data_IF_902946026055
#
_entry.id   IF_902946026055
#
_cell.length_a   1.000
_cell.length_b   1.000
_cell.length_c   1.000
_cell.angle_alpha   90.00
_cell.angle_beta   90.00
_cell.angle_gamma   90.00
#
_symmetry.space_group_name_H-M   'P 1'
#
loop_
_entity.id
_entity.type
_entity.pdbx_description
1 polymer ?
#
# COMPACT_ATOMS: atom_id res chain seq x y z
N UNK A 1 16.15 18.43 25.62
CA UNK A 1 16.30 18.53 27.50
C UNK A 1 18.05 17.76 27.32
N UNK A 2 19.31 18.55 28.06
CA UNK A 2 20.48 18.15 28.36
C UNK A 2 21.35 17.62 27.52
N UNK A 3 22.57 18.24 26.81
CA UNK A 3 23.50 18.83 27.75
C UNK A 3 24.27 18.08 28.77
N UNK A 4 25.18 17.72 28.72
CA UNK A 4 26.99 17.58 29.63
C UNK A 4 27.02 16.27 30.43
N UNK A 5 27.90 15.78 29.88
CA UNK A 5 29.03 15.50 30.47
C UNK A 5 30.49 15.15 29.90
N UNK A 6 31.68 15.65 30.05
CA UNK A 6 33.22 15.63 29.42
C UNK A 6 33.78 14.78 30.69
N UNK A 7 35.06 14.13 29.96
CA UNK A 7 36.12 13.97 30.24
C UNK A 7 36.53 12.70 31.43
N UNK A 8 37.15 11.86 30.91
CA UNK A 8 39.03 11.24 31.78
C UNK A 8 39.49 10.90 30.60
N UNK A 9 40.81 11.58 29.74
CA UNK A 9 41.69 10.66 29.37
C UNK A 9 42.85 10.79 30.10
N UNK A 10 43.64 9.88 30.52
CA UNK A 10 45.15 10.39 31.68
C UNK A 10 45.66 8.80 31.22
N UNK A 11 46.83 9.00 30.60
CA UNK A 11 48.29 8.68 30.42
C UNK A 11 48.10 6.93 30.35
N UNK A 12 48.83 6.25 29.63
CA UNK A 12 50.18 5.79 29.21
C UNK A 12 51.34 5.45 30.57
N UNK A 13 52.03 4.48 30.14
CA UNK A 13 53.29 3.60 30.80
C UNK A 13 53.10 2.29 30.50
N UNK A 14 53.32 1.11 30.59
CA UNK A 14 55.08 0.78 29.63
C UNK A 14 55.27 -0.71 30.08
N UNK A 15 55.73 -1.08 28.77
CA UNK A 15 56.82 -2.12 28.75
C UNK A 15 56.38 -3.88 28.82
N UNK A 16 56.64 -4.15 28.40
CA UNK A 16 57.73 -5.38 27.78
C UNK A 16 57.87 -6.21 28.93
N UNK A 17 57.69 -7.60 28.20
CA UNK A 17 58.44 -8.99 28.66
C UNK A 17 58.60 -9.54 29.88
N UNK A 18 58.35 -11.29 29.18
CA UNK A 18 59.34 -12.31 30.22
C UNK A 18 57.86 -13.89 30.46
N UNK A 19 58.21 -14.70 29.35
CA UNK A 19 57.63 -16.19 29.54
C UNK A 19 57.39 -16.35 31.15
N UNK A 20 56.21 -17.30 30.96
CA UNK A 20 56.77 -18.85 31.71
C UNK A 20 55.26 -19.40 30.79
N UNK A 21 55.85 -20.77 30.54
CA UNK A 21 54.60 -21.70 29.75
C UNK A 21 53.78 -22.24 31.06
N UNK A 22 52.62 -22.56 30.67
CA UNK A 22 52.11 -23.86 30.97
C UNK A 22 51.00 -24.53 30.24
N UNK A 23 50.75 -25.69 29.42
CA UNK A 23 50.16 -26.37 28.89
C UNK A 23 48.64 -26.77 29.72
N UNK A 24 47.36 -25.99 29.36
CA UNK A 24 46.14 -26.99 29.12
C UNK A 24 45.33 -26.44 27.64
N UNK A 25 44.69 -26.80 26.85
CA UNK A 25 44.58 -28.08 27.06
C UNK A 25 42.54 -27.67 26.48
N UNK A 26 42.17 -27.75 25.42
CA UNK A 26 41.04 -27.72 25.04
C UNK A 26 40.15 -26.25 24.92
N UNK A 27 40.11 -25.35 23.71
CA UNK A 27 39.03 -24.76 23.34
C UNK A 27 38.86 -25.20 22.36
N UNK A 28 36.96 -26.26 22.08
CA UNK A 28 36.24 -26.74 21.16
C UNK A 28 35.55 -25.07 20.59
N UNK A 29 36.42 -24.55 20.06
CA UNK A 29 35.72 -22.58 19.24
C UNK A 29 34.71 -23.47 18.13
N UNK A 30 33.40 -23.09 18.27
CA UNK A 30 32.37 -23.66 17.07
C UNK A 30 32.75 -23.01 16.07
N UNK A 31 33.43 -23.27 14.44
CA UNK A 31 33.62 -22.71 13.90
C UNK A 31 32.51 -22.68 13.06
N UNK A 32 31.82 -21.32 12.86
CA UNK A 32 30.64 -21.29 11.84
C UNK A 32 31.47 -20.96 10.69
N UNK A 33 31.71 -21.66 9.82
CA UNK A 33 32.32 -21.66 8.20
C UNK A 33 31.10 -21.13 7.35
N UNK A 34 31.44 -19.78 7.47
CA UNK A 34 30.46 -19.26 5.59
C UNK A 34 31.71 -19.17 4.64
N UNK A 35 31.14 -19.85 4.15
CA UNK A 35 31.84 -20.13 2.60
C UNK A 35 31.34 -19.48 2.05
N UNK A 36 31.55 -18.34 1.66
CA UNK A 36 31.21 -17.41 0.22
C UNK A 36 31.96 -17.51 -1.03
N UNK A 37 31.67 -17.77 -1.91
CA UNK A 37 31.97 -17.33 -3.27
C UNK A 37 31.88 -15.91 -3.56
N UNK A 38 33.38 -15.23 -3.98
CA UNK A 38 33.25 -13.95 -4.03
C UNK A 38 33.02 -12.66 -2.82
N UNK A 39 33.78 -11.60 -2.59
CA UNK A 39 33.93 -10.90 -1.80
C UNK A 39 33.42 -9.73 -2.24
N UNK A 40 32.55 -8.94 -1.22
CA UNK A 40 31.69 -7.33 -1.52
C UNK A 40 30.60 -7.47 -2.27
N UNK A 41 29.33 -8.00 -1.30
CA UNK A 41 28.21 -7.46 -1.54
C UNK A 41 27.88 -6.29 -1.65
N UNK A 42 26.80 -5.11 -2.56
CA UNK A 42 26.33 -4.14 -2.30
C UNK A 42 25.72 -4.29 -1.34
N UNK A 43 25.76 -3.10 0.00
CA UNK A 43 25.39 -3.06 0.60
C UNK A 43 23.54 -3.37 0.99
N UNK A 44 23.38 -4.46 1.77
CA UNK A 44 22.82 -4.92 2.34
C UNK A 44 22.32 -3.23 3.57
N UNK A 45 21.26 -2.38 3.52
CA UNK A 45 20.99 -1.34 4.52
C UNK A 45 19.52 -1.79 4.09
N UNK A 46 19.33 -1.38 5.93
CA UNK A 46 18.01 -1.63 6.15
C UNK A 46 16.91 -0.71 5.14
N UNK A 47 17.23 0.19 4.68
CA UNK A 47 16.72 0.32 3.66
C UNK A 47 15.97 0.39 2.57
N UNK A 48 16.50 -0.81 2.12
CA UNK A 48 16.45 -1.96 0.98
C UNK A 48 15.34 -2.71 1.50
N UNK A 49 14.31 -3.12 1.66
CA UNK A 49 13.28 -4.21 2.44
C UNK A 49 13.52 -5.72 1.41
N UNK A 50 13.95 -6.93 1.55
CA UNK A 50 13.96 -8.01 1.59
C UNK A 50 13.10 -9.04 2.07
N UNK A 51 12.47 -9.71 1.08
CA UNK A 51 11.42 -11.21 1.48
C UNK A 51 11.84 -12.45 1.27
N UNK A 52 12.26 -13.30 2.49
CA UNK A 52 12.84 -14.34 1.93
C UNK A 52 11.37 -15.27 1.68
N UNK A 53 11.64 -16.08 0.35
CA UNK A 53 10.64 -16.70 -0.38
C UNK A 53 10.95 -18.06 0.10
N UNK A 54 10.13 -19.17 0.50
CA UNK A 54 10.42 -20.74 0.73
C UNK A 54 9.82 -21.62 -0.54
N UNK A 55 10.23 -21.07 -2.26
CA UNK A 55 9.71 -22.18 -3.03
C UNK A 55 9.42 -23.71 -2.61
N UNK A 56 8.68 -24.24 -2.78
CA UNK A 56 8.61 -25.47 -2.86
C UNK A 56 9.13 -26.98 -3.96
N UNK A 57 9.38 -27.64 -3.81
CA UNK A 57 10.27 -28.91 -4.54
C UNK A 57 10.26 -28.34 -6.43
N UNK A 58 9.28 -28.00 -6.59
CA UNK A 58 9.78 -27.76 -8.05
C UNK A 58 9.62 -26.19 -8.01
N UNK A 59 10.89 -25.07 -7.92
CA UNK A 59 10.96 -23.98 -8.03
C UNK A 59 11.45 -23.54 -9.38
N UNK A 60 10.99 -22.86 -10.62
CA UNK A 60 11.62 -21.96 -11.31
C UNK A 60 11.69 -20.79 -11.32
N UNK A 61 12.62 -19.83 -11.30
CA UNK A 61 12.82 -18.66 -11.62
C UNK A 61 11.81 -17.72 -11.75
N UNK A 62 11.14 -17.06 -11.52
CA UNK A 62 10.26 -15.69 -11.95
C UNK A 62 10.83 -15.46 -13.29
N UNK A 63 10.23 -15.36 -14.34
CA UNK A 63 10.28 -14.43 -15.46
C UNK A 63 10.35 -12.68 -14.96
N UNK A 64 9.62 -12.19 -13.89
CA UNK A 64 9.44 -10.95 -13.76
C UNK A 64 10.23 -10.19 -12.37
N UNK A 65 10.98 -9.74 -12.45
CA UNK A 65 11.73 -8.92 -12.02
C UNK A 65 12.82 -8.74 -11.69
N UNK A 66 14.34 -8.46 -11.07
CA UNK A 66 15.40 -8.88 -10.58
C UNK A 66 16.00 -9.41 -11.18
N UNK A 67 17.13 -9.51 -12.00
CA UNK A 67 17.90 -10.49 -12.69
C UNK A 67 18.29 -11.37 -11.48
N UNK A 68 18.63 -13.00 -11.55
CA UNK A 68 18.69 -13.61 -10.63
C UNK A 68 20.44 -14.26 -11.35
N UNK A 69 21.14 -14.03 -10.64
CA UNK A 69 22.53 -15.27 -11.12
C UNK A 69 22.71 -16.24 -10.02
N UNK A 70 22.47 -17.75 -10.99
CA UNK A 70 22.97 -19.03 -10.26
C UNK A 70 24.06 -19.33 -9.85
N UNK A 71 24.31 -18.06 -9.91
CA UNK A 71 26.27 -18.04 -9.11
C UNK A 71 26.14 -17.03 -7.84
N UNK A 72 25.01 -16.13 -7.65
CA UNK A 72 24.97 -15.41 -6.85
C UNK A 72 24.17 -15.78 -5.66
N UNK A 73 24.13 -16.47 -4.67
CA UNK A 73 23.64 -17.41 -3.41
C UNK A 73 24.56 -17.22 -2.35
N UNK A 74 23.74 -17.43 -0.93
CA UNK A 74 23.93 -17.70 0.08
C UNK A 74 23.83 -19.20 0.61
N UNK A 75 24.47 -19.87 1.12
CA UNK A 75 23.72 -21.39 2.13
C UNK A 75 23.08 -20.74 3.43
N UNK A 76 22.40 -20.97 3.52
CA UNK A 76 21.80 -20.34 5.09
C UNK A 76 21.77 -21.72 5.35
N UNK A 77 22.41 -21.94 6.99
CA UNK A 77 21.97 -22.84 8.43
C UNK A 77 21.45 -21.80 9.37
N UNK A 78 20.40 -23.36 9.65
CA UNK A 78 19.37 -22.66 10.97
C UNK A 78 20.10 -23.19 11.91
N UNK A 79 19.35 -23.08 13.07
CA UNK A 79 20.36 -23.56 14.58
C UNK A 79 19.66 -24.86 14.94
N UNK A 80 18.85 -25.18 14.05
CA UNK A 80 18.19 -26.84 13.84
C UNK A 80 19.29 -27.75 12.90
N UNK A 81 20.07 -27.28 12.15
CA UNK A 81 21.37 -27.82 10.96
C UNK A 81 20.61 -27.88 9.69
N UNK A 82 18.88 -27.55 9.52
CA UNK A 82 18.50 -27.50 8.45
C UNK A 82 19.67 -26.38 7.28
N UNK A 83 19.49 -26.82 5.78
CA UNK A 83 20.60 -25.99 4.61
C UNK A 83 19.93 -26.08 3.80
N UNK A 84 19.57 -24.16 3.51
CA UNK A 84 18.88 -23.68 2.44
C UNK A 84 19.64 -22.64 1.40
N UNK A 85 19.56 -23.12 -0.25
CA UNK A 85 20.61 -22.10 -1.41
C UNK A 85 19.52 -21.71 -1.34
N UNK A 86 20.32 -19.89 -1.03
CA UNK A 86 19.47 -18.65 -1.26
C UNK A 86 20.04 -17.64 -2.05
N UNK A 87 19.24 -17.56 -3.54
CA UNK A 87 19.65 -16.93 -4.35
C UNK A 87 18.80 -15.17 -3.92
N UNK A 88 20.10 -14.85 -4.26
CA UNK A 88 20.00 -12.83 -3.96
C UNK A 88 19.87 -12.59 -5.02
N UNK A 89 19.16 -11.84 -5.31
CA UNK A 89 18.44 -10.76 -6.20
C UNK A 89 19.71 -9.71 -6.87
N UNK A 90 20.04 -9.48 -7.69
CA UNK A 90 21.12 -8.75 -8.18
C UNK A 90 19.96 -7.08 -7.62
N UNK A 91 20.71 -6.36 -7.47
CA UNK A 91 20.38 -4.98 -6.99
C UNK A 91 20.64 -3.81 -7.84
N UNK A 92 21.72 -4.21 -9.24
CA UNK A 92 21.90 -3.38 -9.97
C UNK A 92 20.85 -3.10 -10.90
N UNK A 93 20.19 -1.97 -10.59
CA UNK A 93 19.24 -0.79 -11.55
C UNK A 93 20.03 -0.25 -11.82
N UNK A 94 21.12 0.54 -11.69
CA UNK A 94 22.07 1.40 -11.98
C UNK A 94 23.00 0.51 -13.39
N UNK A 95 22.35 0.25 -14.33
CA UNK A 95 22.53 0.27 -15.43
C UNK A 95 22.21 1.20 -16.20
N UNK A 96 23.51 2.75 -15.77
CA UNK A 96 22.99 3.82 -15.98
C UNK A 96 21.98 4.47 -17.12
N UNK A 97 20.90 4.74 -17.13
CA UNK A 97 19.93 4.46 -17.82
C UNK A 97 20.21 5.58 -19.23
N UNK A 98 20.57 5.49 -20.26
CA UNK A 98 20.92 6.05 -20.78
C UNK A 98 19.83 6.54 -21.98
N UNK A 99 18.24 6.87 -21.51
CA UNK A 99 17.40 6.76 -22.41
C UNK A 99 17.07 8.28 -21.69
N UNK A 100 16.05 9.54 -21.96
CA UNK A 100 15.48 10.27 -21.76
C UNK A 100 14.75 10.89 -20.69
N UNK A 101 15.49 12.12 -20.09
CA UNK A 101 15.08 12.53 -18.85
C UNK A 101 14.06 12.98 -18.14
N UNK A 102 13.45 12.42 -17.35
CA UNK A 102 11.61 12.91 -17.29
C UNK A 102 11.41 13.69 -17.40
N UNK A 103 11.88 15.07 -17.87
CA UNK A 103 11.31 16.28 -18.17
C UNK A 103 11.11 16.03 -19.68
N UNK A 104 12.24 15.22 -20.54
CA UNK A 104 12.01 14.68 -22.00
C UNK A 104 10.92 13.98 -22.40
N UNK A 105 10.90 13.01 -21.30
CA UNK A 105 9.62 12.22 -21.41
C UNK A 105 8.27 12.65 -21.45
N UNK A 106 8.64 13.91 -20.49
CA UNK A 106 6.86 14.76 -20.26
C UNK A 106 6.93 16.00 -21.44
N UNK A 107 7.92 15.64 -22.58
CA UNK A 107 7.80 17.19 -22.92
C UNK A 107 6.18 16.77 -23.63
N UNK A 108 6.32 15.67 -24.67
CA UNK A 108 5.24 15.58 -25.30
C UNK A 108 3.77 16.45 -24.61
N UNK A 109 3.85 15.81 -23.45
CA UNK A 109 2.29 16.46 -22.91
C UNK A 109 2.40 17.93 -22.14
N UNK A 110 3.55 18.73 -22.32
CA UNK A 110 3.65 19.65 -21.88
C UNK A 110 3.58 21.15 -23.08
N UNK A 111 4.27 20.35 -24.46
CA UNK A 111 4.15 21.24 -25.94
C UNK A 111 2.60 21.26 -26.33
N UNK A 112 1.95 19.51 -26.49
CA UNK A 112 0.53 19.75 -26.80
C UNK A 112 -0.33 20.30 -26.24
N UNK A 113 0.12 21.40 -25.26
CA UNK A 113 -1.14 21.77 -24.19
C UNK A 113 -2.07 21.14 -23.81
N UNK A 114 -2.08 19.98 -23.78
CA UNK A 114 -3.06 18.81 -23.35
C UNK A 114 -3.44 18.91 -21.69
N UNK A 115 -4.54 19.52 -21.50
CA UNK A 115 -5.21 19.54 -20.14
C UNK A 115 -6.01 18.54 -19.37
N UNK A 116 -5.76 17.87 -18.19
CA UNK A 116 -6.65 17.23 -17.28
C UNK A 116 -7.60 17.47 -16.15
N UNK A 117 -9.00 17.17 -16.68
CA UNK A 117 -10.01 17.69 -15.77
C UNK A 117 -9.93 17.02 -14.21
N UNK A 118 -11.13 17.27 -13.31
CA UNK A 118 -11.16 16.70 -12.09
C UNK A 118 -12.08 17.81 -11.78
N UNK A 119 -13.61 16.90 -11.45
CA UNK A 119 -14.63 17.67 -11.17
C UNK A 119 -14.58 16.85 -9.76
N UNK A 120 -14.61 17.84 -8.61
CA UNK A 120 -15.17 17.56 -7.09
C UNK A 120 -16.59 18.82 -6.74
N UNK A 121 -17.09 18.14 -5.67
CA UNK A 121 -18.68 18.60 -5.65
C UNK A 121 -19.03 20.63 -5.98
N UNK A 122 -17.93 21.09 -5.74
CA UNK A 122 -17.85 21.83 -6.18
C UNK A 122 -17.19 22.92 -7.01
N UNK A 123 -16.03 22.67 -7.12
CA UNK A 123 -14.78 23.08 -8.08
C UNK A 123 -14.87 21.92 -9.14
N UNK A 124 -14.48 22.74 -10.37
CA UNK A 124 -13.69 21.80 -11.43
C UNK A 124 -12.45 22.00 -11.51
N UNK A 125 -11.29 21.72 -11.41
CA UNK A 125 -10.04 21.70 -11.25
C UNK A 125 -9.29 20.74 -13.00
N UNK A 126 -9.06 21.95 -13.30
CA UNK A 126 -7.82 21.85 -14.66
C UNK A 126 -6.39 22.31 -14.58
N UNK A 127 -5.88 20.96 -15.31
CA UNK A 127 -4.78 21.32 -15.11
C UNK A 127 -3.91 21.08 -16.30
N UNK A 128 -3.50 22.08 -17.48
CA UNK A 128 -3.11 22.35 -18.01
C UNK A 128 -1.80 21.61 -18.43
N UNK A 129 -0.95 20.65 -18.59
CA UNK A 129 0.08 20.42 -18.10
C UNK A 129 1.23 21.29 -18.72
N UNK A 130 2.21 22.00 -17.66
CA UNK A 130 3.28 23.04 -18.33
C UNK A 130 2.77 24.36 -18.35
N UNK A 131 2.00 24.94 -18.22
CA UNK A 131 1.05 25.78 -18.74
C UNK A 131 0.28 26.46 -17.44
N UNK A 132 -0.55 26.25 -16.49
CA UNK A 132 -1.43 26.55 -15.47
C UNK A 132 -2.19 25.48 -15.12
N UNK A 133 -2.42 25.78 -13.42
CA UNK A 133 -3.52 24.89 -13.00
C UNK A 133 -4.51 26.21 -12.47
N UNK A 134 -5.86 25.83 -12.66
CA UNK A 134 -7.06 26.85 -13.03
C UNK A 134 -7.98 25.72 -12.23
N UNK A 135 -8.56 26.51 -11.18
CA UNK A 135 -9.95 26.38 -10.31
C UNK A 135 -10.85 26.97 -10.71
N UNK A 136 -12.29 26.20 -11.35
CA UNK A 136 -13.55 27.30 -11.53
C UNK A 136 -14.73 26.29 -11.13
N UNK A 137 -15.86 27.31 -10.48
CA UNK A 137 -17.15 26.81 -10.75
C UNK A 137 -18.22 27.62 -11.41
N UNK A 138 -19.08 27.29 -12.36
CA UNK A 138 -19.93 27.69 -13.39
C UNK A 138 -21.65 27.29 -12.84
N UNK A 139 -21.73 28.64 -12.99
CA UNK A 139 -23.09 28.78 -11.75
C UNK A 139 -23.99 29.25 -13.06
N UNK A 140 -25.00 28.20 -13.40
CA UNK A 140 -26.15 28.39 -14.28
C UNK A 140 -27.44 29.28 -13.71
N UNK A 141 -27.13 31.05 -13.85
CA UNK A 141 -28.56 31.35 -13.77
C UNK A 141 -29.03 30.83 -14.61
N UNK A 142 -30.82 31.02 -14.49
CA UNK A 142 -32.16 30.54 -15.02
C UNK A 142 -31.98 31.69 -16.25
N UNK A 143 -31.57 31.04 -17.22
CA UNK A 143 -31.98 31.27 -18.68
C UNK A 143 -30.83 32.08 -19.71
N UNK A 144 -29.73 32.69 -19.16
CA UNK A 144 -29.11 33.76 -20.15
C UNK A 144 -27.86 34.41 -19.61
N UNK A 145 -26.93 33.71 -18.69
CA UNK A 145 -25.38 34.14 -18.62
C UNK A 145 -24.70 33.36 -17.35
N UNK A 146 -24.20 32.62 -18.00
CA UNK A 146 -22.88 31.43 -17.23
C UNK A 146 -22.56 32.27 -16.64
N UNK A 147 -22.21 32.24 -14.62
CA UNK A 147 -21.31 33.14 -14.44
C UNK A 147 -20.60 32.04 -13.81
N UNK A 148 -19.31 32.42 -14.40
CA UNK A 148 -18.18 31.95 -13.65
C UNK A 148 -17.25 32.09 -12.81
N UNK A 149 -16.97 31.44 -11.51
CA UNK A 149 -15.60 31.96 -10.24
C UNK A 149 -14.79 31.00 -10.94
N UNK A 150 -13.52 31.91 -11.01
CA UNK A 150 -12.15 31.62 -11.30
C UNK A 150 -11.03 32.16 -10.74
N UNK A 151 -10.48 30.96 -10.31
CA UNK A 151 -8.96 30.90 -9.81
C UNK A 151 -7.60 30.17 -10.46
N UNK A 152 -6.72 31.34 -10.95
CA UNK A 152 -5.47 30.21 -11.48
C UNK A 152 -4.35 30.43 -10.17
N UNK A 153 -4.04 28.57 -9.81
CA UNK A 153 -3.54 28.31 -8.58
C UNK A 153 -1.82 28.19 -8.76
N UNK A 154 -1.47 28.77 -10.43
CA UNK A 154 -0.11 28.76 -10.47
C UNK A 154 0.40 28.39 -11.99
N UNK A 155 1.06 29.43 -12.72
CA UNK A 155 1.84 29.22 -13.97
C UNK A 155 3.18 28.59 -13.48
N UNK A 156 4.04 27.65 -14.91
CA UNK A 156 5.16 27.17 -14.71
C UNK A 156 6.30 28.23 -14.39
N UNK A 157 6.77 27.57 -13.06
CA UNK A 157 8.23 28.48 -12.74
C UNK A 157 9.40 27.59 -12.92
N UNK A 158 9.72 26.30 -11.96
CA UNK A 158 10.64 25.69 -11.91
C UNK A 158 10.15 23.81 -12.16
N UNK A 159 11.90 23.34 -12.38
CA UNK A 159 11.38 21.94 -12.43
C UNK A 159 11.95 21.32 -11.39
N UNK A 160 12.24 20.58 -10.37
CA UNK A 160 13.04 19.15 -9.53
C UNK A 160 14.03 18.67 -10.43
N UNK A 161 15.15 18.32 -10.29
CA UNK A 161 16.19 17.47 -10.42
C UNK A 161 16.49 16.57 -9.88
N UNK A 162 15.81 15.92 -8.53
CA UNK A 162 16.00 14.83 -7.60
C UNK A 162 14.90 14.33 -8.02
N UNK A 163 14.60 12.57 -7.90
CA UNK A 163 13.65 11.78 -7.52
C UNK A 163 13.57 11.60 -6.16
N UNK A 164 12.33 12.52 -6.01
CA UNK A 164 11.61 12.39 -4.43
C UNK A 164 10.89 11.31 -4.31
N UNK A 165 10.45 10.41 -3.43
CA UNK A 165 9.45 9.40 -3.38
C UNK A 165 8.34 9.82 -2.17
N UNK A 166 7.06 10.02 -2.22
CA UNK A 166 6.13 10.26 -1.79
C UNK A 166 4.47 8.79 -1.66
N UNK A 167 4.14 8.77 -0.38
CA UNK A 167 3.19 7.68 0.18
C UNK A 167 1.73 8.43 -0.15
N UNK A 168 1.40 7.46 -1.93
CA UNK A 168 0.24 7.87 -2.29
C UNK A 168 -0.27 6.59 -2.29
N UNK A 169 -1.99 6.71 -1.61
CA UNK A 169 -3.05 5.82 -1.59
C UNK A 169 -2.05 4.36 -0.92
N UNK A 170 -0.93 4.69 0.23
CA UNK A 170 -0.66 3.93 1.22
C UNK A 170 0.87 3.37 0.85
N UNK A 171 1.21 3.52 -0.58
CA UNK A 171 2.77 3.11 -1.28
C UNK A 171 3.96 4.24 -1.42
N UNK A 172 4.73 4.11 -0.93
CA UNK A 172 5.98 5.25 -1.49
C UNK A 172 6.52 5.19 -2.99
N UNK A 173 5.72 5.65 -3.54
CA UNK A 173 6.10 6.15 -5.03
C UNK A 173 6.50 7.60 -5.53
N UNK A 174 7.61 6.83 -6.25
CA UNK A 174 8.48 7.91 -6.93
C UNK A 174 7.78 9.04 -8.14
N UNK A 175 8.00 10.27 -8.07
CA UNK A 175 7.20 11.43 -8.66
C UNK A 175 8.48 12.27 -9.36
N UNK A 176 7.78 12.67 -10.05
CA UNK A 176 8.82 14.01 -11.22
C UNK A 176 7.61 15.17 -10.48
N UNK A 177 8.53 16.29 -10.26
CA UNK A 177 7.47 17.69 -9.06
C UNK A 177 8.19 18.53 -10.33
N UNK A 178 6.69 19.32 -10.63
CA UNK A 178 6.92 20.44 -10.94
C UNK A 178 6.26 21.64 -10.23
N UNK A 179 6.86 22.80 -10.55
CA UNK A 179 6.02 23.68 -8.90
C UNK A 179 5.88 24.72 -10.10
N UNK A 180 4.58 25.30 -9.92
CA UNK A 180 3.70 26.20 -10.32
C UNK A 180 3.50 27.63 -9.85
N UNK A 181 4.12 28.92 -9.65
CA UNK A 181 3.99 29.59 -8.84
C UNK A 181 3.03 30.95 -9.50
N UNK A 182 3.17 31.88 -9.28
CA UNK A 182 2.36 33.56 -9.81
C UNK A 182 1.43 32.72 -10.03
N UNK A 183 0.26 32.15 -9.34
CA UNK A 183 -1.26 32.16 -9.46
C UNK A 183 -1.98 33.57 -9.15
N UNK A 184 -3.50 33.44 -8.99
CA UNK A 184 -4.04 34.52 -8.63
C UNK A 184 -3.76 35.04 -7.45
N UNK A 185 -3.32 36.11 -6.61
CA UNK A 185 -3.17 36.68 -5.72
C UNK A 185 -4.31 36.31 -4.59
N UNK A 186 -3.40 35.64 -3.52
CA UNK A 186 -4.64 34.92 -2.34
C UNK A 186 -4.74 36.65 -1.14
N UNK A 187 -6.09 36.64 -1.08
CA UNK A 187 -5.87 37.73 -0.12
C UNK A 187 -5.73 37.08 1.59
N UNK A 188 -5.85 36.31 2.17
CA UNK A 188 -5.86 35.50 3.00
C UNK A 188 -4.03 35.16 3.41
N UNK A 189 -3.60 35.43 1.89
CA UNK A 189 -1.80 35.32 2.75
C UNK A 189 -1.28 36.46 2.14
N UNK A 190 -1.47 37.95 2.45
CA UNK A 190 -1.13 39.20 2.34
C UNK A 190 -1.12 39.77 0.81
N UNK A 191 -2.06 38.85 -0.11
CA UNK A 191 -1.57 38.81 -1.38
C UNK A 191 -0.40 38.37 -2.52
N UNK A 192 0.31 37.32 -1.69
CA UNK A 192 0.94 36.53 -2.30
C UNK A 192 0.07 35.91 -3.17
N UNK A 193 0.94 35.23 -4.53
CA UNK A 193 0.29 34.58 -5.51
C UNK A 193 0.08 32.86 -5.13
N UNK A 194 -1.28 32.75 -5.41
CA UNK A 194 -1.18 31.29 -5.11
C UNK A 194 -0.71 30.38 -5.98
N UNK A 195 0.38 28.80 -5.10
CA UNK A 195 1.37 28.35 -6.07
C UNK A 195 0.53 26.61 -5.56
N UNK A 196 0.89 26.00 -7.09
CA UNK A 196 0.65 24.48 -6.70
C UNK A 196 2.26 23.62 -7.61
N UNK A 197 2.50 22.56 -6.67
CA UNK A 197 3.04 21.63 -6.51
C UNK A 197 2.44 20.38 -7.48
N UNK A 198 2.32 20.18 -8.63
CA UNK A 198 2.27 18.91 -9.58
C UNK A 198 2.88 17.59 -9.98
N UNK A 199 2.75 16.32 -9.07
CA UNK A 199 2.97 15.72 -8.86
C UNK A 199 2.87 14.87 -10.35
N UNK A 200 3.43 14.45 -11.12
CA UNK A 200 3.70 13.31 -12.22
C UNK A 200 4.08 11.80 -11.73
N UNK A 201 3.37 11.15 -12.45
CA UNK A 201 3.48 9.52 -11.25
C UNK A 201 3.83 8.76 -12.37
N UNK A 202 4.06 8.06 -12.57
CA UNK A 202 4.36 6.56 -13.59
C UNK A 202 2.97 5.54 -13.28
N UNK A 203 2.01 5.66 -14.02
CA UNK A 203 1.13 4.53 -14.05
C UNK A 203 0.95 4.13 -15.51
N UNK A 204 0.70 3.24 -15.91
CA UNK A 204 0.55 2.26 -17.31
C UNK A 204 -0.59 2.45 -18.00
N UNK A 205 -1.50 2.24 -17.39
CA UNK A 205 -3.01 2.78 -17.78
C UNK A 205 -3.74 3.67 -18.00
N UNK A 206 -2.79 4.99 -17.20
CA UNK A 206 -3.21 6.43 -17.11
C UNK A 206 -3.49 7.15 -18.37
N UNK A 207 -4.30 8.04 -18.46
CA UNK A 207 -4.61 8.79 -19.68
C UNK A 207 -4.22 10.43 -19.14
N UNK A 208 -3.24 10.64 -18.65
CA UNK A 208 -2.59 11.59 -18.14
C UNK A 208 -3.73 12.11 -16.83
N UNK A 209 -4.31 11.72 -16.13
CA UNK A 209 -5.32 12.21 -15.56
C UNK A 209 -5.32 12.47 -13.85
N UNK A 210 -5.49 13.63 -13.08
CA UNK A 210 -5.47 13.56 -11.90
C UNK A 210 -5.86 12.59 -10.77
N UNK A 211 -5.13 12.40 -10.35
CA UNK A 211 -5.66 10.95 -9.05
C UNK A 211 -6.21 11.94 -7.53
N UNK A 212 -5.52 13.34 -7.68
CA UNK A 212 -5.68 14.02 -6.29
C UNK A 212 -5.68 15.44 -6.26
N UNK A 213 -6.07 16.35 -6.02
CA UNK A 213 -5.77 17.63 -5.52
C UNK A 213 -5.88 17.95 -4.15
N UNK A 214 -5.18 18.76 -3.40
CA UNK A 214 -5.38 19.36 -2.47
C UNK A 214 -5.04 20.51 -1.91
N UNK A 215 -5.43 21.50 -1.53
CA UNK A 215 -5.22 22.35 -0.38
C UNK A 215 -3.82 22.11 0.68
N UNK A 216 -2.96 21.65 0.53
CA UNK A 216 -2.18 21.57 1.88
C UNK A 216 -1.72 22.49 2.69
N UNK A 217 -1.55 23.97 2.49
CA UNK A 217 -1.46 24.91 3.08
C UNK A 217 -2.38 25.94 2.46
N UNK A 218 -2.43 26.91 3.07
CA UNK A 218 -3.66 28.16 2.79
C UNK A 218 -3.00 28.74 1.17
N UNK A 219 -3.57 28.69 0.12
CA UNK A 219 -3.32 29.02 -0.86
C UNK A 219 -1.81 28.19 -1.65
N UNK A 220 -1.69 27.16 -0.96
CA UNK A 220 -0.61 26.38 -1.57
C UNK A 220 -1.27 25.13 -2.05
N UNK A 221 -0.80 24.39 -3.59
CA UNK A 221 -2.30 23.58 -3.67
C UNK A 221 -0.76 21.97 -4.15
N UNK A 222 -1.16 20.69 -3.69
CA UNK A 222 -0.71 19.93 -4.46
C UNK A 222 -1.68 19.24 -5.26
N UNK A 223 -1.17 18.92 -6.64
CA UNK A 223 -1.85 17.77 -7.54
C UNK A 223 -0.95 16.35 -7.99
N UNK A 224 -1.77 15.19 -7.92
CA UNK A 224 -0.99 14.10 -8.50
C UNK A 224 -1.79 13.86 -9.71
N UNK A 225 -1.13 13.77 -10.65
CA UNK A 225 -0.93 13.32 -11.97
C UNK A 225 -0.31 11.60 -12.36
N UNK A 226 -1.63 11.33 -12.93
CA UNK A 226 -1.26 10.29 -13.38
C UNK A 226 -1.07 9.98 -15.06
N UNK A 227 0.51 9.27 -15.19
CA UNK A 227 0.63 9.59 -16.13
C UNK A 227 1.99 8.38 -17.10
N UNK A 228 1.24 7.46 -17.91
CA UNK A 228 1.91 6.39 -18.65
C UNK A 228 3.96 6.56 -19.18
N UNK A 229 4.15 8.02 -19.15
CA UNK A 229 5.09 8.84 -20.16
C UNK A 229 6.62 8.15 -19.16
N UNK A 230 6.18 8.28 -17.73
CA UNK A 230 7.04 8.28 -16.94
C UNK A 230 7.58 6.63 -16.64
N UNK A 231 6.71 5.81 -17.10
CA UNK A 231 7.28 4.61 -16.80
C UNK A 231 8.48 3.98 -17.68
N UNK A 232 8.53 4.56 -18.88
CA UNK A 232 10.12 4.48 -19.53
C UNK A 232 11.31 4.22 -18.85
N UNK A 233 11.04 5.55 -17.62
CA UNK A 233 12.29 5.27 -17.01
C UNK A 233 12.42 4.45 -15.50
N UNK A 234 13.56 3.87 -14.84
CA UNK A 234 13.45 2.85 -14.21
C UNK A 234 12.82 3.91 -13.15
N UNK A 235 13.79 4.70 -12.46
CA UNK A 235 13.49 5.74 -11.12
C UNK A 235 12.42 5.58 -10.84
N UNK A 236 11.72 5.69 -11.95
CA UNK A 236 10.40 6.52 -11.96
C UNK A 236 8.85 5.42 -11.60
N UNK A 237 9.92 4.25 -12.46
CA UNK A 237 8.65 3.06 -12.16
C UNK A 237 8.01 1.91 -11.04
N UNK A 238 6.81 2.00 -11.34
CA UNK A 238 6.80 1.52 -10.11
C UNK A 238 7.12 0.32 -9.73
N UNK A 239 7.57 -0.19 -8.57
CA UNK A 239 7.94 -1.21 -8.12
C UNK A 239 6.97 -1.79 -7.67
N UNK A 240 6.67 -3.71 -8.05
CA UNK A 240 5.30 -4.45 -7.36
C UNK A 240 5.54 -4.46 -6.43
N UNK A 241 6.80 -4.67 -5.71
CA UNK A 241 7.31 -4.92 -4.56
C UNK A 241 7.98 -3.45 -4.33
N UNK A 242 8.22 -3.13 -2.57
CA UNK A 242 9.25 -2.17 -2.41
C UNK A 242 10.42 -3.67 -1.92
N UNK A 243 9.75 -4.40 -1.30
CA UNK A 243 10.41 -5.70 -0.92
C UNK A 243 11.50 -6.64 -1.83
N UNK A 244 12.81 -6.78 -2.39
CA UNK A 244 13.12 -7.47 -3.30
C UNK A 244 13.01 -9.24 -2.74
N UNK A 245 12.83 -10.28 -3.55
CA UNK A 245 12.33 -11.71 -2.82
C UNK A 245 13.85 -12.26 -3.33
N UNK A 246 14.44 -13.14 -1.81
CA UNK A 246 15.37 -14.04 -1.72
C UNK A 246 14.57 -14.98 -1.66
N UNK A 247 15.15 -16.17 -3.22
CA UNK A 247 14.51 -17.79 -3.43
C UNK A 247 15.75 -18.81 -2.60
N UNK A 248 14.54 -19.51 -1.68
CA UNK A 248 15.58 -19.88 -0.58
C UNK A 248 15.10 -21.74 -0.79
N UNK A 249 15.92 -22.29 -1.65
CA UNK A 249 15.79 -23.68 -1.84
C UNK A 249 15.96 -24.59 -0.58
N UNK A 250 15.30 -25.41 0.00
CA UNK A 250 15.95 -26.59 0.75
C UNK A 250 16.69 -27.18 -0.05
N UNK A 251 18.10 -27.63 0.64
CA UNK A 251 19.18 -28.90 0.55
C UNK A 251 18.99 -29.90 1.09
N UNK A 252 19.24 -31.55 0.69
CA UNK A 252 19.05 -32.92 1.29
C UNK A 252 19.05 -32.86 2.24
N UNK A 253 17.87 -33.33 3.08
CA UNK A 253 18.05 -33.80 4.63
C UNK A 253 16.72 -32.93 5.48
N UNK A 254 16.77 -31.45 4.29
CA UNK A 254 16.07 -30.44 5.39
C UNK A 254 14.57 -30.11 4.92
N UNK A 255 13.86 -29.42 5.86
CA UNK A 255 12.46 -29.04 5.41
C UNK A 255 12.00 -28.27 4.38
N UNK A 256 11.02 -28.24 3.60
CA UNK A 256 10.90 -26.83 2.63
C UNK A 256 10.93 -25.77 3.08
N UNK A 257 10.71 -25.45 4.44
CA UNK A 257 10.55 -24.45 5.21
C UNK A 257 10.98 -24.55 6.56
N UNK A 258 11.74 -23.65 7.25
CA UNK A 258 12.56 -23.93 8.63
C UNK A 258 11.20 -24.16 9.19
N UNK A 259 11.91 -25.06 10.28
CA UNK A 259 10.63 -25.69 11.18
C UNK A 259 9.73 -24.68 12.30
N UNK A 260 11.12 -23.71 12.71
CA UNK A 260 10.90 -22.38 13.91
C UNK A 260 10.44 -21.38 12.76
N UNK A 261 10.57 -21.22 11.47
CA UNK A 261 9.93 -20.12 11.29
C UNK A 261 8.27 -20.68 11.07
N UNK A 262 7.79 -21.68 10.45
CA UNK A 262 6.65 -22.19 10.44
C UNK A 262 5.94 -22.05 11.92
N UNK A 263 6.46 -22.65 12.93
CA UNK A 263 6.12 -22.50 14.38
C UNK A 263 6.12 -21.35 15.05
N UNK A 264 7.05 -19.98 14.31
CA UNK A 264 6.52 -18.54 15.11
C UNK A 264 5.17 -18.12 14.32
N UNK A 265 5.03 -18.49 13.10
CA UNK A 265 3.90 -18.08 12.14
C UNK A 265 2.96 -18.62 12.29
N UNK A 266 2.62 -19.87 12.93
CA UNK A 266 1.58 -20.67 13.68
C UNK A 266 1.24 -19.71 15.38
N UNK A 267 2.24 -19.25 16.06
CA UNK A 267 2.44 -18.30 17.16
C UNK A 267 2.28 -17.37 16.82
N UNK A 268 2.00 -16.80 15.58
CA UNK A 268 1.60 -15.02 15.34
C UNK A 268 0.40 -15.30 14.96
N UNK A 269 -0.02 -16.39 13.83
CA UNK A 269 -1.48 -16.87 13.77
C UNK A 269 -2.77 -16.81 14.31
N UNK A 270 -1.46 -17.29 15.75
CA UNK A 270 -2.80 -17.50 16.95
C UNK A 270 -2.71 -16.14 17.59
N UNK A 271 -1.78 -15.52 17.87
CA UNK A 271 -1.59 -13.99 18.47
C UNK A 271 -2.46 -12.76 17.43
N UNK A 272 -2.75 -13.26 16.35
CA UNK A 272 -3.17 -12.41 14.74
C UNK A 272 -4.84 -13.22 14.85
N UNK A 273 -5.21 -14.27 15.53
CA UNK A 273 -6.19 -14.34 15.42
C UNK A 273 -7.06 -13.65 16.37
N UNK A 274 -8.48 -12.87 15.80
CA UNK A 274 -8.22 -11.87 16.87
C UNK A 274 -9.40 -12.29 18.29
N UNK A 275 -9.30 -11.60 19.03
CA UNK A 275 -10.83 -11.15 19.25
C UNK A 275 -11.07 -9.87 18.78
N UNK A 276 -11.50 -9.68 17.88
CA UNK A 276 -12.33 -8.68 16.93
C UNK A 276 -11.47 -7.25 17.47
N UNK A 277 -10.78 -6.19 17.06
CA UNK A 277 -10.71 -4.89 17.98
C UNK A 277 -9.41 -4.55 16.88
N UNK A 278 -9.29 -3.29 16.18
CA UNK A 278 -9.68 -1.91 16.05
C UNK A 278 -9.14 -1.54 14.98
N UNK A 279 -9.30 -0.52 13.98
CA UNK A 279 -9.32 0.54 13.11
C UNK A 279 -10.61 1.05 12.65
N UNK A 280 -11.26 1.82 13.90
CA UNK A 280 -12.29 2.83 13.20
C UNK A 280 -12.39 3.90 14.67
N UNK A 281 -12.09 5.29 13.68
CA UNK A 281 -12.20 6.71 14.45
C UNK A 281 -13.59 6.38 15.03
N UNK A 282 -13.65 6.41 15.95
CA UNK A 282 -15.23 6.70 16.71
C UNK A 282 -15.30 6.06 17.83
N UNK A 283 -16.37 6.24 18.82
CA UNK A 283 -16.98 5.73 20.62
C UNK A 283 -17.94 4.22 19.71
N UNK A 284 -17.78 3.83 18.40
CA UNK A 284 -18.68 1.87 17.90
C UNK A 284 -17.11 1.80 17.33
N UNK A 285 -17.53 0.21 18.20
CA UNK A 285 -16.97 -1.07 17.55
C UNK A 285 -17.19 -1.84 16.57
N UNK A 286 -17.18 -2.62 15.23
CA UNK A 286 -18.04 -3.78 14.47
C UNK A 286 -17.44 -4.83 15.09
N UNK A 287 -18.33 -6.11 14.85
CA UNK A 287 -18.26 -7.11 14.70
C UNK A 287 -18.51 -7.98 13.31
N UNK A 288 -17.93 -8.76 12.48
CA UNK A 288 -18.26 -9.24 11.43
C UNK A 288 -17.51 -10.81 11.53
N UNK A 289 -19.23 -11.64 11.25
CA UNK A 289 -19.01 -12.83 11.04
C UNK A 289 -19.61 -12.97 9.89
N UNK A 290 -18.82 -13.56 8.63
CA UNK A 290 -18.71 -14.01 7.62
C UNK A 290 -20.00 -15.28 7.39
N UNK A 291 -21.42 -15.34 6.97
CA UNK A 291 -22.58 -16.11 6.95
C UNK A 291 -23.17 -15.98 8.02
N UNK A 292 -23.19 -15.06 8.99
CA UNK A 292 -23.99 -14.82 10.24
C UNK A 292 -24.59 -13.81 10.34
N UNK A 293 -23.69 -13.01 10.70
CA UNK A 293 -23.99 -11.48 11.27
C UNK A 293 -23.23 -10.21 11.15
N UNK A 294 -23.50 -8.78 11.13
CA UNK A 294 -22.75 -7.61 11.42
C UNK A 294 -23.44 -7.02 12.68
N UNK A 295 -22.40 -6.98 13.56
CA UNK A 295 -22.67 -6.18 14.75
C UNK A 295 -22.16 -4.76 15.14
N UNK A 296 -22.90 -3.42 16.16
CA UNK A 296 -22.11 -3.22 16.18
C UNK A 296 -21.85 -2.90 17.95
N UNK A 297 -21.12 -2.70 18.37
CA UNK A 297 -21.21 -2.30 19.71
C UNK A 297 -20.10 -1.64 20.44
N UNK A 298 -20.41 -0.67 21.62
CA UNK A 298 -20.18 -0.02 22.63
C UNK A 298 -19.42 -0.85 24.10
N UNK A 299 -18.23 -0.72 24.18
CA UNK A 299 -18.14 -1.10 25.64
C UNK A 299 -17.51 -0.34 26.58
N UNK A 300 -18.32 0.13 27.53
CA UNK A 300 -18.64 0.86 29.09
C UNK A 300 -17.91 0.39 30.17
N UNK A 301 -16.94 0.60 30.80
CA UNK A 301 -16.21 0.18 31.58
C UNK A 301 -17.70 -0.32 33.10
N UNK A 302 -18.53 0.87 33.15
CA UNK A 302 -19.69 0.65 34.24
C UNK A 302 -20.96 -0.04 33.39
N UNK A 303 -21.02 0.65 32.57
CA UNK A 303 -22.10 -0.06 31.85
C UNK A 303 -22.21 -1.70 30.85
N UNK A 304 -21.03 -2.18 30.72
CA UNK A 304 -21.05 -3.28 29.83
C UNK A 304 -21.18 -2.96 28.23
N UNK A 305 -21.33 -4.04 27.68
CA UNK A 305 -20.83 -4.44 26.23
C UNK A 305 -22.38 -3.93 25.48
N UNK A 306 -22.84 -2.44 24.79
CA UNK A 306 -24.07 -2.40 24.17
C UNK A 306 -23.86 -2.99 22.71
N UNK A 307 -24.94 -3.66 22.51
CA UNK A 307 -24.80 -4.27 20.74
C UNK A 307 -25.68 -4.22 20.18
N UNK A 308 -25.62 -3.21 18.94
CA UNK A 308 -27.18 -3.25 17.92
C UNK A 308 -26.68 -4.43 16.75
N UNK A 309 -27.16 -4.75 16.59
CA UNK A 309 -27.47 -5.62 15.30
C UNK A 309 -27.82 -4.98 14.43
N UNK A 310 -26.70 -4.88 13.40
CA UNK A 310 -26.69 -3.98 11.83
C UNK A 310 -27.38 -4.91 10.74
N UNK A 311 -27.35 -6.50 11.04
CA UNK A 311 -28.33 -6.94 9.84
C UNK A 311 -27.40 -8.50 10.31
N UNK A 312 -28.16 -9.83 9.54
CA UNK A 312 -27.65 -10.98 9.98
C UNK A 312 -28.07 -11.75 8.51
N UNK A 313 -27.38 -12.73 8.29
CA UNK A 313 -27.12 -13.00 7.23
C UNK A 313 -28.62 -14.31 6.60
N UNK A 314 -29.05 -14.26 5.83
CA UNK A 314 -29.69 -14.88 4.69
C UNK A 314 -29.52 -15.08 3.47
N UNK A 315 -29.42 -17.02 3.37
CA UNK A 315 -29.11 -16.90 1.48
C UNK A 315 -29.84 -16.45 0.58
N UNK A 316 -31.10 -16.90 1.01
CA UNK A 316 -32.37 -16.46 0.16
C UNK A 316 -32.74 -15.35 -0.13
N UNK A 317 -32.53 -14.52 0.89
CA UNK A 317 -32.73 -12.99 0.91
C UNK A 317 -31.68 -12.28 0.16
N UNK A 318 -30.33 -12.56 0.26
CA UNK A 318 -28.88 -12.38 -0.30
C UNK A 318 -29.19 -12.20 -2.03
N UNK A 319 -29.36 -13.84 -2.20
CA UNK A 319 -30.20 -14.41 -3.46
C UNK A 319 -31.08 -13.82 -4.67
N UNK A 320 -32.50 -12.95 -3.63
CA UNK A 320 -33.32 -11.98 -4.13
C UNK A 320 -32.47 -10.63 -4.43
N UNK A 321 -31.95 -10.19 -3.45
CA UNK A 321 -30.96 -8.92 -3.28
C UNK A 321 -29.88 -9.10 -4.56
N UNK A 322 -29.39 -9.78 -4.66
CA UNK A 322 -28.47 -9.98 -5.94
C UNK A 322 -28.79 -9.94 -7.56
N UNK A 323 -30.15 -10.71 -7.55
CA UNK A 323 -30.67 -10.53 -8.67
C UNK A 323 -31.33 -9.34 -9.51
N UNK A 324 -31.91 -8.29 -7.98
CA UNK A 324 -32.18 -7.40 -8.11
C UNK A 324 -30.73 -6.26 -8.36
N UNK A 325 -29.47 -6.65 -8.14
CA UNK A 325 -28.38 -5.83 -7.65
C UNK A 325 -27.05 -6.53 -8.44
N UNK A 326 -27.33 -6.75 -9.79
CA UNK A 326 -26.35 -7.86 -10.68
C UNK A 326 -24.75 -7.35 -10.57
N UNK A 327 -25.14 -5.84 -11.25
CA UNK A 327 -23.95 -4.85 -11.22
C UNK A 327 -22.72 -4.68 -10.36
N UNK A 328 -23.92 -4.96 -8.93
CA UNK A 328 -23.26 -4.56 -7.46
C UNK A 328 -22.88 -6.42 -6.71
N UNK A 329 -23.58 -6.94 -7.29
CA UNK A 329 -22.95 -7.86 -6.66
C UNK A 329 -21.78 -8.90 -6.87
N UNK A 330 -21.16 -8.83 -8.01
CA UNK A 330 -19.76 -9.04 -8.03
C UNK A 330 -19.43 -8.15 -9.10
N UNK A 331 -17.72 -7.57 -9.37
CA UNK A 331 -17.25 -6.63 -10.39
C UNK A 331 -16.03 -7.80 -10.46
N UNK A 332 -16.16 -7.42 -12.20
CA UNK A 332 -14.83 -8.96 -12.58
C UNK A 332 -13.84 -7.33 -12.92
N UNK A 333 -12.46 -8.12 -12.76
CA UNK A 333 -11.80 -7.48 -13.85
C UNK A 333 -11.33 -7.84 -15.23
N UNK A 334 -10.86 -6.20 -15.97
CA UNK A 334 -10.69 -6.65 -17.59
C UNK A 334 -9.74 -7.29 -17.76
N UNK A 335 -8.65 -7.32 -17.22
CA UNK A 335 -7.41 -8.24 -17.58
C UNK A 335 -6.87 -8.92 -16.23
N UNK A 336 -6.12 -10.37 -16.64
CA UNK A 336 -5.24 -11.16 -16.02
C UNK A 336 -6.33 -12.10 -15.01
N UNK A 337 -4.93 -12.96 -14.70
CA UNK A 337 -5.78 -14.23 -14.04
C UNK A 337 -6.72 -14.45 -13.13
N UNK A 338 -7.02 -12.81 -12.04
CA UNK A 338 -8.17 -13.32 -11.39
C UNK A 338 -9.03 -12.78 -11.85
N UNK A 339 -10.45 -12.97 -11.66
CA UNK A 339 -11.65 -13.02 -12.30
C UNK A 339 -12.47 -11.47 -12.38
N UNK A 340 -12.75 -12.20 -10.53
CA UNK A 340 -13.23 -11.19 -9.79
C UNK A 340 -12.92 -10.57 -8.97
N UNK A 341 -13.21 -8.94 -8.70
CA UNK A 341 -12.23 -7.66 -7.75
C UNK A 341 -13.20 -7.73 -6.92
N UNK A 342 -14.51 -7.66 -6.17
CA UNK A 342 -14.86 -7.42 -5.68
C UNK A 342 -16.01 -8.51 -5.39
N UNK A 343 -17.12 -8.60 -4.00
CA UNK A 343 -18.00 -9.49 -4.00
C UNK A 343 -18.77 -8.99 -2.88
N UNK A 344 -19.91 -8.34 -3.10
CA UNK A 344 -21.44 -7.78 -2.33
C UNK A 344 -22.51 -8.99 -1.53
N UNK A 345 -22.50 -8.79 0.01
CA UNK A 345 -23.44 -10.18 0.44
C UNK A 345 -24.43 -8.83 1.01
N UNK A 346 -25.55 -9.11 1.07
CA UNK A 346 -26.63 -8.77 1.80
C UNK A 346 -26.72 -9.20 3.04
N UNK A 347 -26.78 -8.46 3.92
CA UNK A 347 -27.26 -8.83 5.43
C UNK A 347 -28.50 -8.27 5.28
N UNK A 348 -29.82 -8.75 6.15
CA UNK A 348 -30.50 -7.95 6.33
C UNK A 348 -31.41 -8.38 7.71
N UNK A 349 -32.81 -7.79 8.08
CA UNK A 349 -33.20 -8.00 9.49
C UNK A 349 -32.49 -7.45 11.31
N UNK A 350 -31.76 -6.28 10.68
CA UNK A 350 -30.96 -5.85 12.35
C UNK A 350 -31.96 -5.52 12.93
N UNK A 351 -31.65 -4.79 14.11
CA UNK A 351 -32.08 -4.25 15.16
C UNK A 351 -33.22 -2.98 14.28
N UNK A 352 -34.52 -2.82 14.57
CA UNK A 352 -35.02 -1.50 14.31
C UNK A 352 -34.09 -0.08 14.64
N UNK A 353 -34.75 0.74 13.18
CA UNK A 353 -34.00 1.77 13.48
C UNK A 353 -34.70 3.11 13.92
N UNK A 354 -34.23 3.55 14.84
CA UNK A 354 -35.50 4.44 15.46
C UNK A 354 -35.92 5.51 14.79
N UNK A 355 -35.22 6.49 13.94
CA UNK A 355 -35.18 7.56 13.30
C UNK A 355 -36.00 6.60 12.06
N UNK A 356 -36.19 5.77 11.01
CA UNK A 356 -36.88 5.06 9.81
C UNK A 356 -38.40 4.21 10.54
N UNK A 357 -38.01 3.56 11.46
CA UNK A 357 -39.18 2.38 11.59
C UNK A 357 -38.94 0.98 11.41
N UNK A 358 -37.67 1.02 10.89
CA UNK A 358 -37.54 0.03 9.55
C UNK A 358 -36.51 -0.67 10.21
N UNK A 359 -36.16 -1.70 9.77
CA UNK A 359 -34.91 -2.72 10.31
C UNK A 359 -33.85 -2.23 9.56
N UNK A 360 -32.72 -2.61 10.73
CA UNK A 360 -30.86 -2.07 9.80
C UNK A 360 -31.01 -3.03 9.16
N UNK A 361 -29.81 -2.58 7.91
CA UNK A 361 -29.24 -3.48 7.11
C UNK A 361 -27.98 -2.96 6.61
N UNK A 362 -27.33 -3.85 6.01
CA UNK A 362 -25.89 -4.04 5.52
C UNK A 362 -25.50 -4.80 4.46
N UNK A 363 -25.33 -3.76 3.47
CA UNK A 363 -23.65 -4.51 2.25
C UNK A 363 -22.32 -4.92 2.84
N UNK A 364 -22.35 -6.09 2.58
CA UNK A 364 -21.02 -6.55 3.10
C UNK A 364 -20.17 -6.29 2.00
N UNK A 365 -19.35 -5.95 1.32
CA UNK A 365 -17.86 -5.84 0.55
C UNK A 365 -16.59 -6.62 0.57
N UNK A 366 -16.44 -7.73 0.38
CA UNK A 366 -15.45 -7.97 -0.16
C UNK A 366 -14.49 -7.91 -1.06
N UNK A 367 -13.37 -7.12 -0.46
CA UNK A 367 -12.42 -7.33 -1.31
C UNK A 367 -10.83 -7.54 -1.40
N UNK A 368 -10.14 -7.76 -2.19
CA UNK A 368 -9.27 -8.15 -2.55
C UNK A 368 -7.98 -7.31 -2.46
N UNK A 369 -6.98 -7.10 -1.31
CA UNK A 369 -6.24 -6.07 -1.09
C UNK A 369 -4.58 -6.82 -0.95
N UNK A 370 -3.89 -7.15 -1.48
CA UNK A 370 -2.84 -7.27 -1.23
C UNK A 370 -2.06 -6.37 -0.42
N UNK A 371 -1.45 -7.45 0.86
CA UNK A 371 -0.42 -7.13 1.85
C UNK A 371 1.08 -7.81 1.89
N UNK A 372 1.77 -7.29 2.76
CA UNK A 372 2.72 -8.32 3.04
C UNK A 372 2.68 -9.23 4.41
N UNK A 373 1.70 -8.75 4.90
CA UNK A 373 0.99 -10.06 6.41
C UNK A 373 0.03 -10.10 5.52
N UNK A 374 -0.21 -11.98 5.45
CA UNK A 374 -1.43 -12.63 4.78
C UNK A 374 -2.68 -12.37 5.65
N UNK A 375 -2.76 -12.48 7.03
CA UNK A 375 -3.54 -12.01 7.76
C UNK A 375 -3.61 -10.57 7.83
N UNK A 376 -3.78 -9.54 7.34
CA UNK A 376 -4.01 -8.28 7.17
C UNK A 376 -5.26 -8.19 7.35
N UNK A 377 -6.04 -7.47 7.80
CA UNK A 377 -7.40 -7.37 7.48
C UNK A 377 -7.58 -5.32 7.80
N UNK A 378 -8.26 -4.72 6.81
CA UNK A 378 -8.80 -3.72 6.89
C UNK A 378 -10.02 -3.81 6.68
N UNK A 379 -11.06 -3.27 7.81
CA UNK A 379 -12.20 -2.75 7.84
C UNK A 379 -13.07 -1.32 8.04
N UNK A 380 -13.99 -0.98 7.15
CA UNK A 380 -14.47 0.35 7.35
C UNK A 380 -16.00 0.15 7.03
N UNK A 381 -16.31 0.96 7.98
CA UNK A 381 -18.48 1.17 7.65
C UNK A 381 -18.67 2.75 7.02
N UNK A 382 -19.78 2.59 6.74
CA UNK A 382 -20.65 3.60 6.40
C UNK A 382 -21.52 3.61 5.96
N UNK A 383 -22.78 4.81 6.61
CA UNK A 383 -24.02 4.79 6.64
C UNK A 383 -24.19 5.57 5.51
N UNK A 384 -24.49 5.35 3.89
CA UNK A 384 -24.98 6.30 2.96
C UNK A 384 -26.16 6.90 3.20
N UNK A 385 -27.15 6.14 3.43
CA UNK A 385 -28.32 6.45 3.91
C UNK A 385 -28.80 6.43 5.50
N UNK A 386 -29.63 6.96 6.02
CA UNK A 386 -30.19 6.50 7.51
C UNK A 386 -30.54 4.95 7.64
N UNK A 387 -30.27 4.39 8.54
CA UNK A 387 -29.91 2.90 8.95
C UNK A 387 -29.80 1.75 7.83
N UNK A 388 -28.83 2.22 6.74
CA UNK A 388 -28.22 1.15 5.49
C UNK A 388 -26.76 1.59 5.82
N UNK A 389 -26.16 0.11 5.69
CA UNK A 389 -25.01 0.61 5.99
C UNK A 389 -24.46 -0.50 5.13
N UNK A 390 -23.24 0.43 4.59
CA UNK A 390 -22.11 -0.57 3.77
C UNK A 390 -20.63 -1.32 4.34
N UNK A 391 -20.44 -2.11 4.74
CA UNK A 391 -19.13 -2.83 5.81
C UNK A 391 -18.44 -3.11 4.53
N UNK A 392 -16.66 -1.84 4.00
CA UNK A 392 -15.81 -2.74 3.46
C UNK A 392 -14.78 -3.88 4.54
N UNK A 393 -14.63 -4.67 3.90
CA UNK A 393 -13.54 -5.76 4.39
C UNK A 393 -12.80 -5.95 3.38
N UNK A 394 -11.62 -5.64 3.48
CA UNK A 394 -10.13 -5.84 2.42
C UNK A 394 -9.04 -6.50 3.33
N UNK A 395 -8.79 -8.03 2.72
CA UNK A 395 -8.10 -8.63 3.21
C UNK A 395 -7.03 -9.23 2.37
N UNK A 396 -5.55 -10.00 2.25
CA UNK A 396 -5.00 -11.05 1.07
C UNK A 396 -5.87 -12.40 1.62
N UNK A 397 -6.07 -12.71 2.41
CA UNK A 397 -6.86 -14.43 2.19
C UNK A 397 -8.49 -13.83 1.17
N UNK A 398 -9.10 -12.70 0.72
CA UNK A 398 -10.22 -12.47 -0.02
C UNK A 398 -9.50 -12.89 -1.46
N UNK A 399 -8.34 -12.68 -1.31
CA UNK A 399 -8.06 -12.85 -3.13
C UNK A 399 -7.99 -14.46 -3.41
N UNK A 400 -7.84 -15.37 -2.87
CA UNK A 400 -7.63 -16.49 -2.85
C UNK A 400 -9.40 -17.26 -3.19
N UNK A 401 -9.96 -16.63 -2.86
CA UNK A 401 -11.42 -16.93 -2.74
C UNK A 401 -12.58 -16.60 -3.76
N UNK A 402 -11.86 -14.97 -4.01
CA UNK A 402 -12.72 -14.13 -4.97
C UNK A 402 -13.27 -14.99 -6.27
N UNK A 403 -12.14 -15.73 -6.85
CA UNK A 403 -12.53 -16.24 -7.58
C UNK A 403 -13.93 -17.45 -7.61
N UNK A 404 -13.85 -17.85 -6.47
CA UNK A 404 -14.96 -18.87 -6.44
C UNK A 404 -16.45 -18.93 -6.15
N UNK A 405 -16.84 -17.12 -6.38
CA UNK A 405 -18.09 -16.28 -6.64
C UNK A 405 -18.69 -17.07 -7.78
N UNK A 406 -19.88 -17.42 -7.32
CA UNK A 406 -21.23 -17.79 -8.69
C UNK A 406 -21.92 -16.65 -8.76
N UNK A 407 -22.73 -16.50 -9.58
CA UNK A 407 -23.35 -15.32 -10.31
C UNK A 407 -24.13 -14.28 -9.30
N UNK A 408 -24.48 -14.88 -8.36
CA UNK A 408 -24.83 -14.36 -7.14
C UNK A 408 -23.95 -13.17 -6.58
N UNK A 409 -22.42 -13.94 -6.53
CA UNK A 409 -21.28 -13.76 -5.19
C UNK A 409 -21.13 -14.59 -4.32
N UNK A 410 -21.77 -15.71 -4.23
CA UNK A 410 -21.44 -16.53 -3.10
C UNK A 410 -20.55 -17.16 -3.52
N UNK A 411 -19.19 -17.01 -2.58
CA UNK A 411 -18.05 -17.49 -2.14
C UNK A 411 -18.16 -18.90 -1.97
N UNK A 412 -17.60 -20.15 -2.11
CA UNK A 412 -17.11 -21.22 -2.23
C UNK A 412 -16.01 -21.75 -1.04
N UNK A 413 -15.76 -21.40 0.29
CA UNK A 413 -15.23 -21.78 1.46
C UNK A 413 -14.52 -22.99 1.54
N UNK A 414 -13.43 -23.51 1.94
CA UNK A 414 -13.79 -24.87 2.44
C UNK A 414 -13.61 -25.01 3.82
N UNK A 415 -14.76 -25.95 4.48
CA UNK A 415 -15.07 -26.20 5.79
C UNK A 415 -13.78 -26.23 6.77
#
# INVERSE_FOLDING_TARGET
MRRGLQELSSRAGEMIAGLMLVLFGGLLGVCSDVSANRGGYPSFTDEIPFKITWPGAEFRLPTSGAPYSEDDFVIMTTTEKEKYKCLLPSLDDDKGYGGPSPGELLEPLFKRSSCSYRIESYWTYEVCHGKHVRQYHEEKETGQKISVQEYYLGNMDQKSQSVPTKNIEGQLTPYYSVKMGYGTPCTLKQNLPRSTSVLYVCHPEAKHEILSIAEVTTCEYEVVVLTPLLCTHPKYRFKSSPVNAIFCQAMEGSPLQPQRLTQLDKEQEELLKPPFSTNGVGWWKYEFCYGKHVHQYHEDKEQGKNIVVVGNWNAEEHVEWAKKNVARSYQLKEDGAQKVKVVSHFYGHGDLCDLTGKPRQVVVKLKCKESESPHAVTVYMMEPQTCQYVLGVESPVICRILDTADEHGLLSIPS
#
